data_IF_367503688073
#
_entry.id   IF_367503688073
#
_cell.length_a   1.000
_cell.length_b   1.000
_cell.length_c   1.000
_cell.angle_alpha   90.00
_cell.angle_beta   90.00
_cell.angle_gamma   90.00
#
_symmetry.space_group_name_H-M   'P 1'
#
loop_
_entity.id
_entity.type
_entity.pdbx_description
1 polymer ?
#
# COMPACT_ATOMS: atom_id res chain seq x y z
N UNK A 1 46.33 -24.38 -29.67
CA UNK A 1 44.11 -25.04 -29.87
C UNK A 1 44.18 -25.41 -28.68
N UNK A 2 44.81 -26.76 -28.23
CA UNK A 2 44.47 -27.67 -27.18
C UNK A 2 44.63 -26.38 -25.94
N UNK A 3 46.03 -25.99 -25.62
CA UNK A 3 46.08 -25.13 -24.33
C UNK A 3 44.96 -24.25 -24.21
N UNK A 4 45.06 -23.52 -25.28
CA UNK A 4 43.40 -22.00 -24.76
C UNK A 4 42.27 -22.98 -24.51
N UNK A 5 41.97 -24.01 -25.30
CA UNK A 5 40.93 -24.85 -24.57
C UNK A 5 40.51 -25.26 -22.90
N UNK A 6 41.69 -25.21 -22.94
CA UNK A 6 42.27 -25.72 -21.41
C UNK A 6 42.16 -24.38 -19.90
N UNK A 7 42.75 -23.35 -20.79
CA UNK A 7 42.73 -21.88 -20.06
C UNK A 7 40.95 -21.50 -19.84
N UNK A 8 40.47 -21.32 -21.07
CA UNK A 8 38.88 -21.30 -20.92
C UNK A 8 37.97 -22.04 -20.04
N UNK A 9 38.62 -23.27 -20.15
CA UNK A 9 37.54 -24.38 -18.95
C UNK A 9 38.02 -23.65 -17.93
N UNK A 10 39.22 -23.90 -17.31
CA UNK A 10 39.35 -23.17 -16.12
C UNK A 10 38.80 -21.42 -15.85
N UNK A 11 38.64 -20.89 -16.55
CA UNK A 11 38.19 -19.52 -15.96
C UNK A 11 36.42 -19.59 -15.95
N UNK A 12 35.85 -20.57 -16.43
CA UNK A 12 34.27 -20.71 -16.76
C UNK A 12 34.36 -22.08 -15.01
N UNK A 13 35.12 -23.01 -14.93
CA UNK A 13 34.65 -23.42 -14.04
C UNK A 13 35.25 -22.40 -12.34
N UNK A 14 36.35 -21.71 -12.60
CA UNK A 14 36.53 -20.44 -11.78
C UNK A 14 35.32 -19.27 -11.52
N UNK A 15 34.56 -18.94 -12.15
CA UNK A 15 33.38 -18.36 -12.28
C UNK A 15 32.55 -18.92 -11.75
N UNK A 16 32.17 -20.60 -12.58
CA UNK A 16 30.90 -20.95 -11.96
C UNK A 16 31.42 -21.19 -10.08
N UNK A 17 32.31 -21.35 -9.96
CA UNK A 17 32.72 -21.83 -8.29
C UNK A 17 32.51 -20.88 -7.90
N UNK A 18 32.76 -19.28 -8.20
CA UNK A 18 32.40 -18.23 -7.59
C UNK A 18 31.27 -17.63 -7.62
N UNK A 19 30.33 -17.82 -8.57
CA UNK A 19 28.77 -17.94 -8.65
C UNK A 19 28.46 -18.67 -7.76
N UNK A 20 28.64 -19.93 -7.30
CA UNK A 20 27.94 -20.73 -6.73
C UNK A 20 28.57 -20.45 -5.00
N UNK A 21 29.36 -19.78 -4.69
CA UNK A 21 30.13 -19.50 -3.33
C UNK A 21 29.28 -18.18 -3.21
N UNK A 22 28.79 -17.39 -4.13
CA UNK A 22 28.28 -16.06 -3.64
C UNK A 22 26.79 -16.11 -3.64
N UNK A 23 26.32 -17.34 -4.56
CA UNK A 23 25.07 -17.65 -3.86
C UNK A 23 24.81 -18.60 -2.67
N UNK A 24 25.83 -19.29 -1.86
CA UNK A 24 25.50 -19.93 -0.70
C UNK A 24 25.66 -19.18 0.46
N UNK A 25 26.29 -17.99 0.32
CA UNK A 25 25.96 -16.76 1.19
C UNK A 25 24.78 -16.20 1.63
N UNK A 26 23.76 -16.31 1.04
CA UNK A 26 22.46 -15.84 1.01
C UNK A 26 21.49 -15.90 1.75
N UNK A 27 21.52 -17.02 2.30
CA UNK A 27 20.43 -17.98 3.15
C UNK A 27 21.19 -18.19 4.36
N UNK A 28 22.05 -17.68 5.39
CA UNK A 28 21.96 -17.54 6.83
C UNK A 28 20.56 -16.97 7.31
N UNK A 29 19.38 -17.60 7.51
CA UNK A 29 18.20 -17.17 8.04
C UNK A 29 18.68 -16.36 9.35
N UNK A 30 18.47 -15.69 9.62
CA UNK A 30 18.95 -14.70 10.41
C UNK A 30 18.05 -14.70 11.12
N UNK A 31 17.93 -14.66 12.77
CA UNK A 31 16.42 -14.55 13.40
C UNK A 31 16.21 -13.20 14.46
N UNK A 32 15.44 -12.28 14.23
CA UNK A 32 14.75 -10.88 14.55
C UNK A 32 15.93 -10.73 15.92
N UNK A 33 16.41 -12.05 17.03
CA UNK A 33 17.31 -12.10 18.05
C UNK A 33 18.81 -11.88 17.46
N UNK A 34 19.18 -12.09 16.38
CA UNK A 34 20.63 -11.76 15.86
C UNK A 34 20.89 -10.72 15.61
N UNK A 35 19.31 -9.92 14.71
CA UNK A 35 19.48 -8.22 14.15
C UNK A 35 19.98 -7.24 15.43
N UNK A 36 19.54 -7.91 16.90
CA UNK A 36 20.09 -7.03 18.18
C UNK A 36 18.91 -6.72 18.71
N UNK A 37 17.67 -7.43 18.10
CA UNK A 37 16.43 -6.75 19.10
C UNK A 37 16.03 -7.75 20.31
N UNK A 38 16.05 -6.55 21.24
CA UNK A 38 15.53 -7.38 22.68
C UNK A 38 14.04 -8.26 22.65
N UNK A 39 14.43 -9.06 23.47
CA UNK A 39 13.46 -9.96 23.99
C UNK A 39 11.88 -9.70 23.87
N UNK A 40 11.64 -8.95 24.05
CA UNK A 40 10.53 -8.25 24.26
C UNK A 40 9.95 -8.17 23.56
N UNK A 41 10.57 -7.48 22.22
CA UNK A 41 9.96 -7.10 21.25
C UNK A 41 10.26 -8.50 19.95
N UNK A 42 11.55 -9.50 20.33
CA UNK A 42 11.15 -10.61 19.31
C UNK A 42 10.34 -12.23 19.62
N UNK A 43 9.66 -11.60 21.32
CA UNK A 43 8.14 -12.24 21.70
C UNK A 43 7.40 -11.91 21.10
N UNK A 44 7.01 -10.34 21.03
CA UNK A 44 5.91 -9.44 20.07
C UNK A 44 6.02 -10.18 18.51
N UNK A 45 7.22 -10.10 18.16
CA UNK A 45 7.15 -10.80 16.53
C UNK A 45 6.93 -11.82 16.67
N UNK A 46 6.97 -12.75 17.08
CA UNK A 46 6.52 -14.18 17.18
C UNK A 46 5.23 -14.38 16.97
N UNK A 47 4.18 -13.64 18.80
CA UNK A 47 2.92 -13.43 18.48
C UNK A 47 2.52 -12.68 17.27
N UNK A 48 2.93 -12.03 16.65
CA UNK A 48 2.63 -11.65 15.29
C UNK A 48 2.88 -12.59 14.21
N UNK A 49 3.78 -13.96 14.67
CA UNK A 49 3.87 -14.80 13.66
C UNK A 49 4.91 -14.90 12.76
N UNK A 50 5.77 -13.56 12.85
CA UNK A 50 6.81 -13.15 12.62
C UNK A 50 8.27 -13.81 12.78
N UNK A 51 8.27 -14.84 12.16
CA UNK A 51 9.72 -16.15 12.44
C UNK A 51 10.67 -15.67 11.88
N UNK A 52 10.42 -14.88 10.80
CA UNK A 52 12.16 -14.39 9.92
C UNK A 52 11.76 -12.83 9.52
N UNK A 53 13.34 -12.28 9.44
CA UNK A 53 13.08 -11.34 9.17
C UNK A 53 13.18 -10.95 7.56
N UNK A 54 12.90 -9.60 7.03
CA UNK A 54 12.58 -9.78 5.83
C UNK A 54 14.04 -9.01 5.31
N UNK A 55 14.34 -8.96 4.10
CA UNK A 55 15.89 -8.32 3.45
C UNK A 55 15.88 -6.95 4.06
N UNK A 56 14.80 -6.27 4.09
CA UNK A 56 14.57 -5.00 4.33
C UNK A 56 14.85 -4.63 5.52
N UNK A 57 14.56 -5.84 6.81
CA UNK A 57 14.70 -5.62 8.16
C UNK A 57 16.08 -6.00 8.47
N UNK A 58 16.59 -7.20 8.23
CA UNK A 58 18.11 -7.99 8.19
C UNK A 58 18.90 -6.37 7.66
N UNK A 59 19.09 -5.54 6.82
CA UNK A 59 19.71 -4.56 6.64
C UNK A 59 19.65 -3.78 7.18
N UNK A 60 18.61 -2.98 7.29
CA UNK A 60 18.08 -1.92 8.31
C UNK A 60 18.24 -1.76 9.72
N UNK A 61 18.03 -2.80 10.47
CA UNK A 61 17.84 -3.11 11.83
C UNK A 61 19.10 -2.68 12.87
N UNK A 62 20.11 -3.55 12.64
CA UNK A 62 21.05 -3.10 13.55
C UNK A 62 22.31 -1.98 12.98
N UNK A 63 21.72 -1.08 12.36
CA UNK A 63 22.29 0.39 11.50
C UNK A 63 21.01 1.18 12.11
N UNK A 64 19.92 1.03 12.33
CA UNK A 64 19.09 1.88 13.31
C UNK A 64 19.64 1.66 14.93
N UNK A 65 19.60 0.50 15.70
CA UNK A 65 19.69 0.43 16.62
C UNK A 65 21.47 1.20 17.20
N UNK A 66 22.22 0.97 16.03
CA UNK A 66 23.31 1.92 16.35
C UNK A 66 23.35 3.02 16.82
N UNK A 67 22.31 3.99 16.06
CA UNK A 67 21.79 5.10 15.92
C UNK A 67 22.02 5.78 14.68
N UNK A 68 22.13 5.20 13.78
CA UNK A 68 22.52 5.82 12.45
C UNK A 68 21.17 6.10 11.67
N UNK A 69 20.81 7.33 10.79
CA UNK A 69 19.91 7.66 9.99
C UNK A 69 19.58 6.80 8.98
N UNK A 70 18.84 6.38 8.56
CA UNK A 70 18.46 5.36 7.46
C UNK A 70 17.19 5.82 6.12
N UNK A 71 18.00 5.80 5.24
CA UNK A 71 17.52 5.32 4.14
C UNK A 71 17.01 4.35 3.23
N UNK A 72 15.39 3.24 3.29
CA UNK A 72 15.01 2.27 3.01
C UNK A 72 14.82 2.69 1.54
N UNK A 73 14.98 2.04 0.96
CA UNK A 73 14.40 1.84 -0.45
C UNK A 73 14.02 0.08 -0.62
N UNK A 74 12.65 0.30 -0.41
CA UNK A 74 12.20 -1.16 -0.67
C UNK A 74 10.30 -1.12 -1.39
N UNK A 75 9.65 -2.26 -1.75
CA UNK A 75 8.26 -1.84 -2.58
C UNK A 75 7.51 -2.16 -1.13
N UNK A 76 6.35 -1.86 -1.54
CA UNK A 76 5.64 -2.00 -0.28
C UNK A 76 5.10 -4.19 0.29
N UNK A 77 4.81 -3.86 0.73
CA UNK A 77 4.71 -5.58 1.36
C UNK A 77 6.28 -6.12 1.31
N UNK A 78 7.38 -5.32 1.53
CA UNK A 78 8.88 -5.64 2.07
C UNK A 78 8.99 -5.84 3.34
N UNK A 79 8.06 -4.94 4.61
CA UNK A 79 7.89 -5.15 5.71
C UNK A 79 8.82 -4.08 6.14
N UNK A 80 8.72 -2.97 5.67
CA UNK A 80 9.18 -1.75 6.21
C UNK A 80 8.84 -1.08 7.28
N UNK A 81 7.39 -1.42 7.97
CA UNK A 81 7.21 -0.44 8.92
C UNK A 81 7.76 -1.57 10.38
N UNK A 82 8.15 -2.79 9.88
CA UNK A 82 8.62 -3.60 11.22
C UNK A 82 9.81 -2.60 11.54
N UNK A 83 10.63 -2.49 9.89
CA UNK A 83 12.39 -2.23 10.28
C UNK A 83 12.24 -0.70 10.74
N UNK A 84 11.41 0.03 10.85
CA UNK A 84 11.55 1.17 11.43
C UNK A 84 11.28 1.34 13.02
N UNK A 85 9.90 0.36 13.06
CA UNK A 85 9.15 0.34 14.41
C UNK A 85 10.34 -0.50 15.23
N UNK A 86 10.11 -1.43 15.10
CA UNK A 86 11.28 -2.15 16.13
C UNK A 86 12.63 -1.24 16.81
N UNK A 87 13.40 -0.85 15.95
CA UNK A 87 14.66 -0.22 16.54
C UNK A 87 13.76 1.16 17.41
N UNK A 88 12.86 2.16 16.80
CA UNK A 88 12.43 2.61 17.99
C UNK A 88 11.71 2.22 18.78
N UNK A 89 10.61 1.10 18.84
CA UNK A 89 10.21 0.97 20.37
C UNK A 89 11.28 0.51 21.13
N UNK A 90 12.56 0.13 20.65
CA UNK A 90 13.66 -0.46 21.60
C UNK A 90 14.28 0.70 22.14
N UNK A 91 14.24 1.61 21.53
CA UNK A 91 14.83 2.78 22.44
C UNK A 91 14.03 3.38 23.06
N UNK A 92 12.50 3.43 23.04
CA UNK A 92 11.66 3.60 23.72
C UNK A 92 11.54 3.18 25.10
N UNK A 93 11.95 2.36 24.87
CA UNK A 93 12.23 0.93 25.78
C UNK A 93 13.58 1.32 27.36
N UNK A 94 15.09 1.65 26.49
CA UNK A 94 15.47 2.42 27.22
C UNK A 94 15.28 3.44 27.88
N UNK A 95 14.52 4.82 27.31
CA UNK A 95 14.04 6.09 27.44
C UNK A 95 12.83 6.29 27.21
N UNK A 96 11.99 5.87 28.00
CA UNK A 96 10.47 6.10 28.18
C UNK A 96 10.38 7.69 28.22
N UNK A 97 9.74 8.54 26.93
CA UNK A 97 8.90 9.57 27.12
C UNK A 97 7.94 9.89 26.25
N UNK A 98 6.93 10.73 26.40
CA UNK A 98 6.07 11.18 25.41
C UNK A 98 6.60 11.77 24.21
N UNK A 99 5.85 11.54 22.96
CA UNK A 99 6.30 12.06 21.78
C UNK A 99 7.70 11.63 21.55
N UNK A 100 7.92 10.14 21.50
CA UNK A 100 9.59 9.77 21.13
C UNK A 100 9.28 10.25 20.02
N UNK A 101 8.46 9.74 19.04
CA UNK A 101 8.64 9.25 17.54
C UNK A 101 7.50 9.89 16.89
N UNK A 102 7.77 10.39 15.46
CA UNK A 102 6.52 11.14 14.75
C UNK A 102 6.76 10.14 13.39
N UNK A 103 5.88 10.06 13.46
CA UNK A 103 5.94 8.57 11.78
C UNK A 103 4.71 9.51 10.80
N UNK A 104 5.48 10.53 9.55
CA UNK A 104 4.43 10.77 8.22
C UNK A 104 3.94 10.18 7.71
N UNK A 105 2.29 10.48 7.27
CA UNK A 105 2.70 9.46 6.14
C UNK A 105 1.26 10.02 5.25
N UNK A 106 1.57 9.46 3.91
CA UNK A 106 0.69 10.22 2.62
C UNK A 106 -0.61 9.77 3.32
N UNK A 107 -1.35 8.95 3.65
CA UNK A 107 -2.49 8.98 3.64
C UNK A 107 -3.08 8.61 4.85
N UNK A 108 -4.04 8.47 4.96
CA UNK A 108 -4.85 8.60 6.92
C UNK A 108 -5.12 7.18 6.88
N UNK A 109 -5.25 6.06 6.17
CA UNK A 109 -4.80 4.95 6.32
C UNK A 109 -3.50 4.12 6.59
N UNK A 110 -2.95 4.22 6.00
CA UNK A 110 -1.32 4.26 6.11
C UNK A 110 -1.19 4.93 7.65
N UNK A 111 -1.40 5.75 8.04
CA UNK A 111 -1.41 6.33 9.12
C UNK A 111 -1.56 5.44 10.37
N UNK A 112 -3.06 5.07 10.40
CA UNK A 112 -4.09 4.34 10.81
C UNK A 112 -3.15 2.40 11.04
N UNK A 113 -2.82 2.16 9.76
CA UNK A 113 -1.49 1.09 9.77
C UNK A 113 -0.85 1.01 10.61
N UNK A 114 -0.22 2.13 10.55
CA UNK A 114 1.64 2.16 10.90
C UNK A 114 1.14 2.20 13.02
N UNK A 115 -0.09 3.08 13.08
CA UNK A 115 -0.38 2.97 14.73
C UNK A 115 -0.23 2.05 14.80
N UNK A 116 -1.31 0.63 14.27
CA UNK A 116 -1.61 -0.83 14.68
C UNK A 116 -0.25 -1.77 14.66
N UNK A 117 0.42 -1.16 13.91
CA UNK A 117 2.07 -2.21 14.11
C UNK A 117 2.30 -1.29 14.96
N UNK A 118 2.42 -0.29 15.47
CA UNK A 118 3.49 0.70 16.86
C UNK A 118 2.64 -0.13 17.84
N UNK A 119 1.14 -0.76 17.89
CA UNK A 119 0.56 -0.87 19.38
C UNK A 119 0.85 -2.35 19.34
N UNK A 120 0.60 -3.38 18.19
CA UNK A 120 0.70 -4.34 18.57
C UNK A 120 2.05 -5.13 18.81
N UNK A 121 3.48 -4.46 18.33
CA UNK A 121 4.46 -4.72 18.49
C UNK A 121 5.10 -4.18 19.78
N UNK A 122 4.11 -3.42 20.22
CA UNK A 122 4.57 -2.20 21.51
C UNK A 122 3.51 -2.59 22.40
N UNK A 123 2.76 -3.86 22.37
CA UNK A 123 1.87 -4.27 23.31
C UNK A 123 2.41 -4.84 25.05
N UNK A 124 2.83 -5.55 24.83
CA UNK A 124 3.96 -6.02 25.94
C UNK A 124 4.85 -4.64 26.60
N UNK A 125 4.93 -3.72 26.13
CA UNK A 125 5.98 -2.55 26.49
C UNK A 125 4.95 -1.37 26.97
N UNK A 126 3.17 -1.43 27.09
CA UNK A 126 2.66 -0.01 27.17
C UNK A 126 2.50 1.05 26.25
N UNK A 127 2.93 0.69 25.01
CA UNK A 127 3.15 1.09 23.79
C UNK A 127 1.71 2.14 23.72
N UNK A 128 1.57 3.49 23.36
CA UNK A 128 0.85 4.15 23.18
C UNK A 128 1.03 5.08 21.60
N UNK A 129 -0.23 5.25 20.67
CA UNK A 129 -0.09 5.90 20.05
C UNK A 129 -1.24 7.24 19.32
N UNK A 130 -1.14 8.39 19.01
CA UNK A 130 -1.97 8.83 18.46
C UNK A 130 -2.20 8.97 17.02
N UNK A 131 -2.71 8.64 16.47
CA UNK A 131 -3.06 8.85 14.97
C UNK A 131 -3.88 10.49 14.76
N UNK A 132 -2.82 11.56 13.92
CA UNK A 132 -3.63 12.59 13.39
C UNK A 132 -3.62 12.97 12.45
N UNK A 133 -4.91 12.55 11.76
CA UNK A 133 -5.77 12.06 10.04
C UNK A 133 -6.56 13.31 10.02
N UNK A 134 -7.00 13.97 8.57
CA UNK A 134 -7.89 14.55 8.33
C UNK A 134 -9.19 14.12 8.48
N UNK A 135 -10.51 14.72 7.97
CA UNK A 135 -11.82 13.64 8.20
C UNK A 135 -11.97 13.40 9.48
N UNK A 136 -11.27 13.45 10.72
CA UNK A 136 -11.60 12.82 11.96
C UNK A 136 -12.00 14.19 12.90
N UNK A 137 -12.46 14.20 13.87
CA UNK A 137 -12.72 15.82 14.50
C UNK A 137 -11.71 15.91 15.26
N UNK A 138 -11.24 17.22 15.33
CA UNK A 138 -10.05 17.81 15.70
C UNK A 138 -10.26 17.40 17.40
N UNK A 139 -10.80 17.67 18.18
CA UNK A 139 -11.41 17.57 19.31
C UNK A 139 -10.97 15.90 19.69
N UNK A 140 -11.31 15.17 19.16
CA UNK A 140 -11.17 13.76 19.23
C UNK A 140 -9.65 13.18 19.44
N UNK A 141 -8.61 13.79 18.65
CA UNK A 141 -7.23 13.75 18.72
C UNK A 141 -6.43 14.55 19.45
N UNK A 142 -7.08 15.86 19.50
CA UNK A 142 -6.90 16.88 21.25
C UNK A 142 -6.96 15.81 22.22
N UNK A 143 -7.79 15.24 22.30
CA UNK A 143 -7.92 14.23 23.54
C UNK A 143 -6.92 13.22 23.50
N UNK A 144 -6.60 12.61 22.15
CA UNK A 144 -5.91 11.24 22.35
C UNK A 144 -4.48 12.16 22.77
N UNK A 145 -3.90 13.65 22.05
CA UNK A 145 -2.68 14.28 22.37
C UNK A 145 -2.64 14.31 24.00
N UNK A 146 -3.58 15.11 24.44
CA UNK A 146 -3.65 14.96 25.84
C UNK A 146 -3.12 14.27 27.05
N UNK A 147 -3.34 13.01 26.19
CA UNK A 147 -2.96 11.30 26.89
C UNK A 147 -1.29 11.01 26.64
N UNK A 148 -0.61 12.34 26.33
CA UNK A 148 0.80 12.49 26.06
C UNK A 148 1.17 10.87 25.17
N UNK A 149 0.38 10.65 24.41
CA UNK A 149 0.86 9.12 23.70
C UNK A 149 2.87 8.89 23.27
N UNK A 150 3.43 8.27 23.42
CA UNK A 150 4.67 7.59 23.04
C UNK A 150 5.13 8.29 21.32
N UNK A 151 4.23 7.61 20.24
CA UNK A 151 4.44 7.84 18.90
C UNK A 151 3.28 8.56 18.48
N UNK A 152 3.55 9.04 17.66
CA UNK A 152 2.32 10.65 16.83
C UNK A 152 2.82 9.66 15.46
N UNK A 153 1.28 9.31 14.88
CA UNK A 153 1.63 9.17 13.73
C UNK A 153 0.77 9.63 12.80
N UNK A 154 0.85 10.73 11.73
CA UNK A 154 0.12 12.03 11.31
C UNK A 154 0.11 11.62 9.90
N UNK A 155 -0.89 12.77 8.94
CA UNK A 155 -0.72 13.05 7.86
C UNK A 155 0.36 14.75 7.91
N UNK A 156 0.87 15.41 6.97
CA UNK A 156 1.24 16.47 7.19
C UNK A 156 0.68 17.25 7.56
N UNK A 157 -0.88 17.58 7.23
CA UNK A 157 -1.79 18.72 6.78
C UNK A 157 -2.30 18.56 8.24
N UNK A 158 -2.74 17.51 8.57
CA UNK A 158 -3.37 17.27 10.03
C UNK A 158 -2.10 17.75 11.30
N UNK A 159 -1.07 17.98 11.03
CA UNK A 159 -0.04 17.39 12.14
C UNK A 159 0.14 18.79 12.41
N UNK A 160 0.39 19.54 11.16
CA UNK A 160 0.70 21.14 11.29
C UNK A 160 -0.50 21.62 12.22
N UNK A 161 -1.62 21.63 11.80
CA UNK A 161 -2.84 21.73 12.21
C UNK A 161 -2.62 22.02 13.78
N UNK A 162 -2.34 20.56 14.05
CA UNK A 162 -2.49 20.44 15.76
C UNK A 162 -1.19 21.27 16.19
N UNK A 163 0.20 21.49 15.61
CA UNK A 163 1.39 22.02 16.26
C UNK A 163 1.01 23.37 16.57
N UNK A 164 -0.03 24.34 15.32
CA UNK A 164 -0.21 25.22 15.67
C UNK A 164 -1.29 25.86 16.08
N UNK A 165 -2.65 24.98 16.40
CA UNK A 165 -4.13 25.12 17.07
C UNK A 165 -4.16 24.13 18.19
N UNK A 166 -3.50 23.04 18.74
CA UNK A 166 -3.43 22.32 20.21
C UNK A 166 -2.73 22.75 21.26
N UNK A 167 -3.59 23.90 22.10
CA UNK A 167 -2.64 24.38 23.30
C UNK A 167 -1.65 23.15 23.93
N UNK A 168 -0.76 23.12 24.48
CA UNK A 168 0.10 22.56 25.16
C UNK A 168 0.82 21.31 24.01
N UNK A 169 0.72 20.72 22.67
CA UNK A 169 0.93 19.86 21.67
C UNK A 169 2.32 20.81 21.56
N UNK A 170 3.65 19.77 21.44
CA UNK A 170 4.38 20.01 20.73
C UNK A 170 5.61 19.26 20.79
N UNK A 171 6.47 18.67 19.66
CA UNK A 171 7.20 18.16 19.52
C UNK A 171 9.09 18.29 19.34
N UNK A 172 8.86 19.37 20.23
CA UNK A 172 10.29 20.06 20.56
C UNK A 172 11.78 18.80 21.08
N UNK A 173 10.87 17.31 22.00
CA UNK A 173 11.66 16.81 22.81
C UNK A 173 11.82 15.27 21.75
N UNK A 174 11.32 15.39 20.37
CA UNK A 174 11.42 14.61 19.55
C UNK A 174 12.86 13.62 19.17
N UNK A 175 12.63 12.65 19.21
CA UNK A 175 14.02 11.33 19.15
C UNK A 175 13.97 11.47 17.76
N UNK A 176 12.80 10.99 16.89
CA UNK A 176 12.77 9.78 16.09
C UNK A 176 11.81 10.44 15.07
N UNK A 177 12.12 11.11 14.04
CA UNK A 177 11.20 11.63 12.31
C UNK A 177 11.74 10.33 11.63
N UNK A 178 10.22 9.62 11.15
CA UNK A 178 9.85 8.88 10.48
C UNK A 178 9.23 8.96 9.40
N UNK A 179 9.57 9.32 7.18
CA UNK A 179 8.82 9.74 6.45
C UNK A 179 8.86 8.21 5.84
N UNK A 180 7.62 7.72 5.47
CA UNK A 180 7.42 6.25 5.09
C UNK A 180 6.65 7.01 3.65
N UNK A 181 6.17 6.44 2.71
CA UNK A 181 6.14 6.73 1.26
C UNK A 181 6.52 8.22 0.91
N UNK A 182 7.82 8.69 1.03
CA UNK A 182 8.66 9.55 1.31
C UNK A 182 8.36 10.42 -0.31
N UNK A 183 8.55 9.41 -1.56
CA UNK A 183 8.18 10.08 -2.99
C UNK A 183 7.01 10.82 -3.05
N UNK A 184 6.15 10.11 -1.97
CA UNK A 184 4.46 10.69 -2.23
C UNK A 184 4.28 11.83 -1.16
N UNK A 185 5.22 12.27 0.05
CA UNK A 185 4.84 13.43 1.00
C UNK A 185 5.36 14.44 0.37
N UNK A 186 6.13 14.19 -1.11
CA UNK A 186 6.69 15.59 -1.92
C UNK A 186 5.90 15.79 -3.18
N UNK A 187 4.38 15.33 -3.56
CA UNK A 187 2.90 16.03 -3.76
C UNK A 187 3.37 17.49 -3.58
N UNK A 188 2.50 18.13 -4.63
CA UNK A 188 2.31 19.78 -4.27
C UNK A 188 1.33 19.87 -3.57
N UNK A 189 0.10 19.01 -2.87
CA UNK A 189 -0.68 19.22 -1.61
C UNK A 189 0.62 18.60 -0.01
N UNK A 190 1.53 18.34 -0.09
CA UNK A 190 1.96 18.22 1.24
C UNK A 190 3.37 18.67 1.17
N UNK A 191 3.83 19.31 0.41
CA UNK A 191 5.26 19.87 0.51
C UNK A 191 5.74 21.10 1.07
N UNK A 192 4.28 21.53 1.26
CA UNK A 192 4.02 22.88 1.83
C UNK A 192 4.74 22.82 3.79
N UNK A 193 3.45 21.85 3.75
CA UNK A 193 3.05 21.38 4.92
C UNK A 193 4.11 20.42 5.81
N UNK A 194 5.22 19.66 5.03
CA UNK A 194 6.37 19.17 5.46
C UNK A 194 7.39 19.75 5.58
N UNK A 195 7.74 21.50 5.08
CA UNK A 195 8.87 21.85 5.22
C UNK A 195 8.15 22.60 6.52
N UNK A 196 7.14 22.99 6.84
CA UNK A 196 6.91 23.89 8.44
C UNK A 196 6.60 22.81 9.26
N UNK A 197 6.41 21.68 9.02
CA UNK A 197 6.90 21.12 9.88
C UNK A 197 8.15 20.37 9.89
N UNK A 198 9.05 20.41 9.60
CA UNK A 198 10.70 20.44 9.66
C UNK A 198 11.14 21.45 10.14
N UNK A 199 10.59 22.41 10.17
CA UNK A 199 11.13 23.72 10.74
C UNK A 199 11.08 23.83 12.32
N UNK A 200 9.84 23.12 12.83
CA UNK A 200 9.23 23.34 14.42
C UNK A 200 10.05 21.98 14.93
N UNK A 201 10.22 21.00 14.30
CA UNK A 201 10.47 19.58 15.26
C UNK A 201 12.03 19.69 15.08
N UNK A 202 12.65 19.41 16.08
CA UNK A 202 14.39 19.36 16.65
C UNK A 202 15.39 19.05 15.53
N UNK A 203 16.31 19.08 15.19
CA UNK A 203 17.52 18.84 14.28
C UNK A 203 18.33 18.32 15.03
N UNK A 204 18.26 18.18 16.28
CA UNK A 204 19.28 16.56 16.84
C UNK A 204 17.89 15.37 16.96
N UNK A 205 18.12 14.71 15.67
CA UNK A 205 17.04 13.51 16.36
C UNK A 205 17.54 12.36 15.16
N UNK A 206 17.22 11.22 15.58
CA UNK A 206 17.04 9.96 14.27
C UNK A 206 16.13 10.54 13.54
N UNK A 207 16.18 10.36 11.54
CA UNK A 207 15.44 10.19 10.66
C UNK A 207 15.92 9.20 10.11
N UNK A 208 14.20 8.52 9.39
CA UNK A 208 14.56 7.43 8.95
C UNK A 208 13.52 7.78 8.04
N UNK A 209 13.93 7.91 6.30
CA UNK A 209 13.33 7.65 5.13
C UNK A 209 13.06 6.29 4.41
N UNK A 210 11.92 6.24 4.62
CA UNK A 210 11.42 5.02 3.28
C UNK A 210 10.78 5.32 2.06
N UNK A 211 10.85 4.57 1.68
CA UNK A 211 10.30 5.21 -0.42
C UNK A 211 10.47 4.06 -1.12
N UNK A 212 9.78 3.98 -2.21
CA UNK A 212 10.13 2.63 -2.70
C UNK A 212 10.64 3.42 -4.22
N UNK A 213 10.55 4.87 -4.42
CA UNK A 213 11.27 5.25 -5.12
C UNK A 213 12.23 6.50 -5.07
N UNK A 214 13.49 6.57 -6.03
CA UNK A 214 14.51 7.66 -5.39
C UNK A 214 14.51 8.67 -6.58
N UNK A 215 13.23 9.45 -6.13
CA UNK A 215 13.31 10.69 -7.09
C UNK A 215 13.87 11.81 -6.68
N UNK A 216 14.31 12.71 -7.96
CA UNK A 216 14.85 14.03 -7.66
C UNK A 216 14.23 14.76 -6.20
N UNK A 217 13.24 15.16 -5.98
CA UNK A 217 12.73 15.98 -5.35
C UNK A 217 13.15 14.98 -3.57
N UNK A 218 12.70 13.31 -3.75
CA UNK A 218 13.46 12.41 -2.54
C UNK A 218 14.78 12.83 -1.79
N UNK A 219 15.74 12.97 -3.13
CA UNK A 219 16.85 13.64 -2.73
C UNK A 219 17.32 14.73 -2.11
N UNK A 220 16.04 15.68 -2.40
CA UNK A 220 16.36 16.91 -1.78
C UNK A 220 15.83 16.93 -0.52
N UNK A 221 14.95 16.40 -0.46
CA UNK A 221 14.32 15.73 1.21
C UNK A 221 15.70 15.31 1.54
N UNK A 222 15.54 14.20 1.34
CA UNK A 222 17.26 13.65 2.39
C UNK A 222 18.27 14.46 2.20
N UNK A 223 18.40 15.18 1.50
CA UNK A 223 19.57 16.40 2.26
C UNK A 223 18.94 17.10 3.50
N UNK A 224 18.08 17.62 3.31
CA UNK A 224 17.26 18.49 4.27
C UNK A 224 17.19 17.97 5.60
N UNK A 225 16.98 16.35 5.55
CA UNK A 225 16.26 15.88 6.61
C UNK A 225 17.36 14.51 7.43
N UNK A 226 18.28 14.08 6.72
CA UNK A 226 19.11 13.18 7.08
C UNK A 226 20.66 14.23 7.14
N UNK A 227 21.26 12.73 8.71
CA UNK A 227 23.01 13.34 8.49
C UNK A 227 23.42 11.99 8.53
N UNK A 228 24.53 11.69 7.71
CA UNK A 228 25.65 10.88 6.67
C UNK A 228 24.32 9.41 7.15
N UNK A 229 23.66 9.30 6.83
CA UNK A 229 22.39 8.20 6.18
C UNK A 229 23.12 6.63 5.78
N UNK A 230 22.74 6.21 6.58
CA UNK A 230 22.64 4.44 5.88
C UNK A 230 22.08 4.24 4.62
N UNK A 231 22.19 3.76 3.86
CA UNK A 231 21.38 3.97 2.32
C UNK A 231 21.30 2.42 2.36
N UNK A 232 20.34 1.51 1.86
CA UNK A 232 19.38 0.49 1.61
C UNK A 232 18.66 0.11 0.37
N UNK A 233 19.14 -0.49 0.06
CA UNK A 233 18.80 -0.83 -2.01
C UNK A 233 18.54 -2.53 -1.12
N UNK A 234 17.02 -2.50 -0.84
CA UNK A 234 16.77 -4.06 -0.96
C UNK A 234 16.16 -4.49 -1.96
N UNK A 235 16.22 -3.78 -3.42
CA UNK A 235 15.68 -4.33 -4.61
C UNK A 235 16.04 -3.42 -5.63
N UNK A 236 16.80 -4.01 -7.26
CA UNK A 236 17.18 -2.98 -7.99
C UNK A 236 16.03 -1.92 -8.25
N UNK A 237 16.69 -0.76 -8.45
CA UNK A 237 15.87 0.42 -8.72
C UNK A 237 14.46 0.28 -9.94
N UNK A 238 12.95 0.16 -9.21
CA UNK A 238 12.11 -0.26 -10.03
C UNK A 238 11.89 -1.95 -10.44
N UNK A 239 12.68 -3.02 -9.71
CA UNK A 239 12.42 -4.31 -9.59
C UNK A 239 10.88 -4.54 -9.03
N UNK A 240 9.65 -5.42 -9.57
CA UNK A 240 8.59 -6.23 -8.89
C UNK A 240 9.54 -7.41 -8.26
N UNK A 241 8.88 -7.79 -7.13
CA UNK A 241 9.07 -9.53 -6.79
C UNK A 241 8.67 -10.38 -7.83
N UNK A 242 10.15 -11.11 -7.72
CA UNK A 242 10.50 -12.14 -9.05
C UNK A 242 9.00 -13.34 -9.13
N UNK A 243 8.05 -13.14 -8.50
CA UNK A 243 7.05 -14.05 -7.79
C UNK A 243 5.67 -13.76 -8.70
N UNK A 244 6.08 -12.26 -8.74
CA UNK A 244 4.82 -11.75 -9.96
C UNK A 244 5.20 -11.71 -11.45
N UNK A 245 3.84 -12.59 -11.78
CA UNK A 245 4.02 -12.30 -13.12
C UNK A 245 3.06 -11.56 -13.62
N UNK A 246 3.75 -10.66 -14.41
CA UNK A 246 3.19 -9.43 -15.34
C UNK A 246 3.01 -9.73 -16.39
N UNK A 247 1.65 -9.24 -17.14
CA UNK A 247 1.78 -9.51 -18.23
C UNK A 247 0.56 -8.20 -18.98
N UNK A 248 0.17 -7.92 -20.24
CA UNK A 248 -0.54 -6.91 -20.97
C UNK A 248 -1.64 -7.39 -21.82
N UNK A 249 -2.36 -7.31 -22.45
CA UNK A 249 -3.48 -7.31 -23.27
C UNK A 249 -3.76 -5.93 -23.86
N UNK A 250 -2.78 -6.07 -25.27
CA UNK A 250 -4.21 -4.84 -26.04
C UNK A 250 -5.07 -5.16 -26.37
N UNK A 251 -6.04 -4.15 -26.34
CA UNK A 251 -7.86 -4.14 -26.31
C UNK A 251 -8.39 -2.77 -26.95
N UNK A 252 -9.43 -2.94 -27.67
CA UNK A 252 -10.07 -2.28 -28.21
C UNK A 252 -10.69 -1.05 -26.98
N UNK A 253 -11.01 -0.05 -26.43
CA UNK A 253 -11.58 0.56 -25.70
C UNK A 253 -13.07 0.19 -25.71
N UNK A 254 -13.80 -0.20 -26.81
CA UNK A 254 -15.58 -0.45 -26.90
C UNK A 254 -15.41 -2.06 -26.27
N UNK A 255 -14.22 -2.67 -26.01
CA UNK A 255 -14.53 -4.12 -25.51
C UNK A 255 -13.91 -4.61 -24.11
N UNK A 256 -13.56 -3.25 -23.54
CA UNK A 256 -12.39 -3.75 -21.87
C UNK A 256 -13.04 -4.21 -21.21
N UNK A 257 -14.65 -3.84 -21.06
CA UNK A 257 -15.45 -4.46 -19.91
C UNK A 257 -15.75 -6.10 -20.02
N UNK A 258 -15.73 -6.59 -21.73
CA UNK A 258 -16.06 -7.93 -21.58
C UNK A 258 -14.22 -8.38 -21.49
N UNK A 259 -13.24 -8.17 -21.68
CA UNK A 259 -12.17 -8.20 -21.37
C UNK A 259 -12.13 -8.43 -19.86
N UNK A 260 -11.78 -7.30 -19.16
CA UNK A 260 -12.29 -7.38 -17.83
C UNK A 260 -13.28 -8.84 -17.06
N UNK A 261 -14.32 -8.97 -17.54
CA UNK A 261 -15.33 -9.90 -17.36
C UNK A 261 -14.57 -11.37 -17.50
N UNK A 262 -14.13 -11.31 -18.76
CA UNK A 262 -13.24 -12.70 -19.15
C UNK A 262 -12.41 -13.20 -18.19
N UNK A 263 -11.66 -12.40 -17.71
CA UNK A 263 -9.81 -12.41 -16.88
C UNK A 263 -10.62 -12.74 -15.49
N UNK A 264 -11.63 -11.90 -15.13
CA UNK A 264 -12.40 -12.21 -14.04
C UNK A 264 -12.98 -13.74 -13.66
N UNK A 265 -13.34 -14.35 -14.50
CA UNK A 265 -14.31 -15.88 -15.19
C UNK A 265 -13.27 -16.56 -14.57
N UNK A 266 -12.12 -16.46 -16.06
CA UNK A 266 -11.09 -17.40 -15.64
C UNK A 266 -10.35 -18.03 -14.50
N UNK A 267 -10.29 -16.89 -13.92
CA UNK A 267 -9.54 -16.81 -12.68
C UNK A 267 -10.66 -16.84 -11.06
N UNK A 268 -11.83 -17.21 -11.50
CA UNK A 268 -12.70 -17.10 -10.48
C UNK A 268 -12.57 -17.75 -9.33
N UNK A 269 -12.95 -17.02 -8.15
CA UNK A 269 -12.36 -17.51 -6.90
C UNK A 269 -11.71 -16.50 -6.40
N UNK A 270 -10.42 -16.03 -7.21
CA UNK A 270 -9.86 -15.48 -6.65
C UNK A 270 -9.86 -14.06 -6.61
N UNK A 271 -9.19 -13.57 -5.43
CA UNK A 271 -9.02 -12.32 -4.84
C UNK A 271 -8.38 -11.36 -5.90
N UNK A 272 -9.12 -10.18 -5.86
CA UNK A 272 -8.94 -9.53 -7.33
C UNK A 272 -9.05 -7.89 -6.98
N UNK A 273 -8.22 -7.28 -7.56
CA UNK A 273 -8.21 -5.75 -7.07
C UNK A 273 -8.17 -5.07 -8.83
N UNK A 274 -9.14 -4.37 -8.93
CA UNK A 274 -9.19 -3.73 -10.64
C UNK A 274 -9.20 -2.05 -10.02
N UNK A 275 -8.02 -1.75 -11.06
CA UNK A 275 -7.51 -0.40 -10.54
C UNK A 275 -8.27 0.29 -12.03
N UNK A 276 -9.26 1.64 -11.58
CA UNK A 276 -9.77 2.48 -12.98
C UNK A 276 -9.13 4.04 -12.25
N UNK A 277 -9.03 4.81 -13.72
CA UNK A 277 -8.99 5.87 -13.50
C UNK A 277 -9.59 6.70 -12.28
N UNK A 278 -11.19 6.99 -12.94
CA UNK A 278 -11.94 7.64 -12.15
C UNK A 278 -12.62 7.13 -11.19
N UNK A 279 -13.53 7.52 -10.14
CA UNK A 279 -14.36 7.16 -9.15
C UNK A 279 -15.71 6.93 -9.95
N UNK A 280 -16.46 7.78 -10.63
CA UNK A 280 -17.21 7.15 -11.51
C UNK A 280 -17.33 6.07 -12.09
N UNK A 281 -16.11 5.40 -12.66
CA UNK A 281 -15.59 3.89 -13.28
C UNK A 281 -15.62 3.59 -12.51
N UNK A 282 -15.27 3.34 -11.07
CA UNK A 282 -15.43 2.36 -9.65
C UNK A 282 -16.72 1.82 -9.58
N UNK A 283 -17.94 2.77 -9.16
CA UNK A 283 -19.33 2.72 -9.10
C UNK A 283 -19.73 1.66 -10.66
N UNK A 284 -19.40 2.17 -11.65
CA UNK A 284 -19.73 1.68 -12.63
C UNK A 284 -19.22 0.26 -12.48
N UNK A 285 -18.54 0.01 -12.93
CA UNK A 285 -17.67 -1.57 -13.21
C UNK A 285 -18.14 -2.22 -11.60
N UNK A 286 -18.29 -1.98 -10.72
CA UNK A 286 -18.88 -2.53 -9.30
C UNK A 286 -20.01 -3.09 -10.11
N UNK A 287 -20.70 -2.29 -10.39
CA UNK A 287 -22.23 -2.59 -10.16
C UNK A 287 -22.42 -3.20 -11.74
N UNK A 288 -21.70 -3.04 -12.84
CA UNK A 288 -22.36 -3.89 -13.99
C UNK A 288 -21.52 -5.45 -13.51
N UNK A 289 -20.43 -5.88 -12.86
CA UNK A 289 -19.86 -7.04 -12.26
C UNK A 289 -20.94 -8.02 -11.52
N UNK A 290 -21.69 -6.98 -10.52
CA UNK A 290 -22.39 -7.61 -9.71
C UNK A 290 -23.54 -7.66 -10.59
N UNK A 291 -24.21 -7.14 -11.41
CA UNK A 291 -25.32 -7.36 -12.17
C UNK A 291 -24.79 -8.72 -13.28
N UNK A 292 -23.70 -9.02 -13.44
CA UNK A 292 -22.87 -10.44 -14.08
C UNK A 292 -22.69 -11.65 -13.12
N UNK A 293 -23.49 -11.26 -12.14
CA UNK A 293 -22.92 -12.20 -10.92
C UNK A 293 -21.86 -12.46 -9.96
N UNK A 294 -20.93 -11.43 -10.37
CA UNK A 294 -19.45 -11.48 -9.98
C UNK A 294 -19.30 -10.18 -8.58
N UNK A 295 -19.00 -10.97 -7.60
CA UNK A 295 -19.21 -10.30 -6.05
C UNK A 295 -17.78 -9.15 -6.23
N UNK A 296 -18.41 -7.81 -6.72
CA UNK A 296 -17.67 -6.65 -6.87
C UNK A 296 -17.80 -5.10 -6.12
N UNK A 297 -17.26 -4.83 -5.28
CA UNK A 297 -17.25 -3.60 -4.41
C UNK A 297 -16.38 -2.88 -4.86
N UNK A 298 -17.12 -1.55 -4.38
CA UNK A 298 -15.98 -0.20 -5.13
C UNK A 298 -15.16 0.49 -3.78
N UNK A 299 -14.03 0.53 -4.18
CA UNK A 299 -14.17 1.86 -3.19
C UNK A 299 -13.15 2.89 -3.78
N UNK A 300 -13.59 4.21 -3.74
CA UNK A 300 -13.40 5.18 -4.41
C UNK A 300 -13.09 6.27 -3.31
N UNK A 301 -12.59 7.94 -4.28
CA UNK A 301 -12.36 8.79 -2.88
C UNK A 301 -13.69 9.80 -2.60
N UNK A 302 -15.16 9.53 -3.22
CA UNK A 302 -16.09 9.73 -3.01
C UNK A 302 -17.04 9.29 -1.99
N UNK A 303 -16.46 8.23 -1.64
CA UNK A 303 -17.28 7.35 -0.40
C UNK A 303 -16.21 8.13 0.92
N UNK A 304 -17.51 8.07 2.10
CA UNK A 304 -16.86 8.64 3.39
C UNK A 304 -15.75 7.36 3.94
N UNK A 305 -15.16 7.71 5.13
CA UNK A 305 -14.46 6.92 5.43
C UNK A 305 -14.76 5.60 6.13
N UNK A 306 -16.03 5.73 6.54
CA UNK A 306 -16.69 4.87 7.18
C UNK A 306 -16.94 3.85 6.13
N UNK A 307 -17.56 4.37 4.82
CA UNK A 307 -18.05 3.50 4.10
C UNK A 307 -16.89 2.80 3.58
N UNK A 308 -15.54 3.52 3.39
CA UNK A 308 -14.44 2.94 2.46
C UNK A 308 -14.16 1.55 4.04
N UNK A 309 -14.08 1.75 4.91
CA UNK A 309 -13.68 0.91 6.19
C UNK A 309 -14.74 -0.31 5.68
N UNK A 310 -15.90 0.05 5.91
CA UNK A 310 -17.22 -1.10 5.87
C UNK A 310 -16.73 -1.73 4.47
N UNK A 311 -16.03 -0.95 3.00
CA UNK A 311 -16.28 -1.99 2.20
C UNK A 311 -14.89 -2.62 1.77
N UNK A 312 -14.03 -2.49 2.69
CA UNK A 312 -12.71 -3.07 2.70
C UNK A 312 -12.77 -4.22 3.64
N UNK A 313 -14.22 -4.53 4.62
CA UNK A 313 -13.96 -5.45 5.93
C UNK A 313 -14.92 -6.45 4.93
N UNK A 314 -15.88 -5.97 4.48
CA UNK A 314 -16.74 -6.81 3.22
C UNK A 314 -15.41 -7.69 2.38
N UNK A 315 -14.90 -7.01 1.92
CA UNK A 315 -13.49 -7.50 0.83
C UNK A 315 -12.39 -8.68 1.81
N UNK A 316 -12.12 -7.69 3.33
CA UNK A 316 -10.99 -8.73 3.91
C UNK A 316 -12.46 -10.14 4.35
N UNK A 317 -13.32 -9.97 4.96
CA UNK A 317 -14.07 -11.22 5.39
C UNK A 317 -14.68 -12.23 4.16
N UNK A 318 -14.05 -11.89 2.89
CA UNK A 318 -14.31 -12.98 1.82
C UNK A 318 -15.79 -12.55 1.32
N UNK A 319 -16.94 -11.79 1.98
CA UNK A 319 -18.09 -11.35 0.81
C UNK A 319 -17.96 -11.28 -0.35
N UNK A 320 -17.22 -10.31 -0.38
CA UNK A 320 -16.69 -9.57 -1.96
C UNK A 320 -15.15 -10.48 -2.46
N UNK A 321 -14.53 -10.65 -3.46
CA UNK A 321 -13.49 -11.22 -3.82
C UNK A 321 -13.24 -10.45 -4.99
N UNK A 322 -14.07 -9.10 -5.47
CA UNK A 322 -13.55 -8.28 -6.21
C UNK A 322 -13.50 -6.88 -5.63
N UNK A 323 -11.92 -6.44 -5.48
CA UNK A 323 -12.03 -5.02 -4.87
C UNK A 323 -11.64 -3.72 -6.45
N UNK A 324 -13.01 -3.08 -6.57
CA UNK A 324 -12.59 -2.00 -7.98
C UNK A 324 -12.43 -0.49 -7.09
N UNK A 325 -10.88 0.05 -7.52
CA UNK A 325 -10.44 1.22 -6.67
C UNK A 325 -9.93 2.26 -8.25
N UNK A 326 -9.80 3.06 -7.24
CA UNK A 326 -8.94 4.44 -8.00
C UNK A 326 -7.82 4.08 -7.02
N UNK A 327 -6.16 4.84 -7.49
CA UNK A 327 -5.37 4.83 -6.97
C UNK A 327 -5.62 5.37 -5.53
N UNK A 328 -5.99 6.74 -5.10
CA UNK A 328 -6.13 7.25 -3.91
C UNK A 328 -7.06 6.69 -3.16
N UNK A 329 -8.02 5.57 -3.52
CA UNK A 329 -8.90 4.96 -2.44
C UNK A 329 -8.03 3.60 -2.09
N UNK A 330 -7.43 3.20 -2.70
CA UNK A 330 -6.40 1.64 -3.02
C UNK A 330 -4.98 2.51 -1.98
N UNK A 331 -4.61 3.38 -1.46
CA UNK A 331 -3.70 3.97 -0.98
C UNK A 331 -3.67 3.91 0.76
N UNK A 332 -2.80 3.19 1.29
CA UNK A 332 -2.91 2.99 2.68
C UNK A 332 -4.31 2.12 3.29
N UNK A 333 -5.51 1.75 2.44
CA UNK A 333 -5.74 0.93 2.95
C UNK A 333 -5.57 -0.45 3.30
N UNK A 334 -5.57 -1.18 4.65
CA UNK A 334 -4.82 -2.54 4.52
C UNK A 334 -5.76 -3.34 3.71
N UNK A 335 -5.32 -3.64 2.65
CA UNK A 335 -5.69 -4.90 1.79
C UNK A 335 -5.04 -5.75 1.77
N UNK A 336 -5.02 -6.82 2.31
CA UNK A 336 -4.64 -7.84 1.97
C UNK A 336 -3.95 -8.09 0.94
N UNK A 337 -2.52 -8.96 0.68
CA UNK A 337 -2.64 -9.39 -0.53
C UNK A 337 -3.42 -10.10 -1.41
N UNK A 338 -3.48 -9.88 -2.66
CA UNK A 338 -4.53 -10.32 -2.87
C UNK A 338 -4.22 -11.32 -4.33
N UNK A 339 -4.88 -12.40 -5.02
CA UNK A 339 -4.19 -13.31 -5.92
C UNK A 339 -3.92 -12.67 -6.89
N UNK A 340 -4.69 -11.76 -7.61
CA UNK A 340 -4.59 -10.53 -8.75
C UNK A 340 -4.87 -9.22 -8.90
N UNK A 341 -3.79 -8.75 -9.94
CA UNK A 341 -4.07 -7.14 -10.06
C UNK A 341 -4.76 -7.16 -11.57
N UNK A 342 -5.50 -6.56 -11.66
CA UNK A 342 -6.01 -6.02 -12.97
C UNK A 342 -5.70 -4.49 -12.88
N UNK A 343 -4.72 -3.92 -14.00
CA UNK A 343 -5.23 -2.82 -14.46
C UNK A 343 -5.81 -2.69 -15.19
N UNK A 344 -7.23 -1.84 -15.04
CA UNK A 344 -8.07 -1.95 -15.87
C UNK A 344 -8.16 -0.55 -16.41
N UNK A 345 -7.74 0.65 -15.83
CA UNK A 345 -6.57 1.63 -16.80
C UNK A 345 -5.49 2.05 -16.35
N UNK A 346 -4.73 2.05 -17.78
CA UNK A 346 -3.46 2.41 -17.10
C UNK A 346 -2.66 3.39 -16.45
N UNK A 347 -1.92 3.45 -15.84
CA UNK A 347 -1.54 4.29 -14.49
C UNK A 347 -1.27 5.47 -16.09
N UNK A 348 -1.35 6.70 -15.33
CA UNK A 348 -0.63 8.30 -16.00
C UNK A 348 0.68 8.21 -15.63
N UNK A 349 1.01 7.42 -14.61
CA UNK A 349 2.54 8.01 -14.03
C UNK A 349 3.27 6.68 -13.70
N UNK A 350 4.50 6.21 -14.34
CA UNK A 350 4.81 4.68 -14.44
C UNK A 350 5.05 4.08 -13.03
N UNK A 351 5.24 4.97 -12.32
CA UNK A 351 6.07 4.64 -10.72
C UNK A 351 4.23 3.78 -9.74
N UNK A 352 3.29 4.28 -10.63
CA UNK A 352 1.94 3.89 -9.86
C UNK A 352 2.03 2.77 -10.24
N UNK A 353 1.83 2.15 -11.17
CA UNK A 353 2.18 0.74 -11.95
C UNK A 353 2.59 -0.22 -10.91
N UNK A 354 4.08 0.21 -10.33
CA UNK A 354 4.75 -0.78 -9.40
C UNK A 354 4.14 -0.78 -8.00
N UNK A 355 3.54 0.25 -7.62
CA UNK A 355 2.30 0.34 -6.39
C UNK A 355 1.15 -0.46 -6.17
N UNK A 356 0.74 -0.37 -7.35
CA UNK A 356 -0.72 -1.43 -8.09
C UNK A 356 -0.28 -2.42 -8.39
N UNK A 357 0.60 -2.90 -8.66
CA UNK A 357 1.09 -4.42 -9.00
C UNK A 357 1.92 -5.06 -7.56
N UNK A 358 2.27 -3.91 -6.75
CA UNK A 358 2.87 -4.71 -5.24
C UNK A 358 1.61 -4.84 -4.42
N UNK A 359 0.08 -4.77 -5.25
CA UNK A 359 -0.59 -5.52 -3.90
C UNK A 359 -0.70 -7.18 -4.25
N UNK A 360 -0.67 -7.88 -5.26
CA UNK A 360 -0.03 -8.62 -4.97
C UNK A 360 1.01 -9.69 -5.27
N UNK A 361 1.54 -11.00 -5.04
CA UNK A 361 2.69 -11.54 -4.60
C UNK A 361 3.22 -10.83 -3.57
N UNK A 362 3.12 -10.70 -2.14
CA UNK A 362 3.31 -10.45 -0.88
C UNK A 362 3.95 -11.26 -0.02
N UNK A 363 5.04 -11.02 0.45
CA UNK A 363 5.62 -12.12 2.07
C UNK A 363 5.55 -13.51 0.93
N UNK A 364 6.40 -13.84 -0.07
CA UNK A 364 6.87 -14.46 -0.54
C UNK A 364 5.90 -15.85 -1.23
N UNK A 365 4.57 -14.83 -1.12
CA UNK A 365 3.16 -15.45 -2.56
C UNK A 365 3.64 -15.41 -3.71
N UNK A 366 3.13 -15.80 -4.83
CA UNK A 366 3.01 -15.69 -6.25
C UNK A 366 1.83 -15.03 -6.76
N UNK A 367 1.81 -14.16 -7.58
CA UNK A 367 0.62 -13.41 -7.84
C UNK A 367 1.12 -12.71 -9.26
N UNK A 368 -0.40 -12.30 -9.95
CA UNK A 368 -0.52 -11.89 -11.32
C UNK A 368 -1.06 -10.43 -11.27
N UNK A 369 -0.34 -10.25 -12.41
CA UNK A 369 -0.92 -8.27 -12.63
C UNK A 369 -0.95 -8.89 -14.14
N UNK A 370 -2.65 -8.06 -14.70
CA UNK A 370 -2.82 -8.06 -15.73
C UNK A 370 -2.90 -6.65 -16.30
N UNK A 371 -2.32 -6.32 -17.26
CA UNK A 371 -2.45 -4.68 -17.92
C UNK A 371 -3.62 -4.38 -18.93
N UNK A 372 -4.74 -4.17 -19.04
CA UNK A 372 -5.13 -3.66 -20.05
C UNK A 372 -5.31 -2.33 -20.70
N UNK A 373 -4.50 -2.88 -22.43
CA UNK A 373 -3.94 -1.59 -22.73
C UNK A 373 -4.84 -1.00 -24.20
N UNK A 374 -5.43 0.11 -24.22
CA UNK A 374 -6.30 1.13 -25.24
C UNK A 374 -5.27 1.80 -26.29
N UNK A 375 -6.34 2.03 -27.42
CA UNK A 375 -5.48 2.96 -28.06
C UNK A 375 -4.81 3.75 -28.14
N UNK A 376 -5.60 4.47 -26.64
CA UNK A 376 -5.05 5.57 -25.99
C UNK A 376 -4.58 5.52 -24.36
N UNK A 377 -4.05 4.33 -24.44
CA UNK A 377 -3.13 4.01 -23.53
C UNK A 377 -1.79 3.67 -23.67
N UNK A 378 -1.32 3.43 -24.59
CA UNK A 378 -0.03 2.72 -25.38
C UNK A 378 0.92 3.57 -24.57
N UNK A 379 1.06 4.86 -25.01
CA UNK A 379 2.24 5.75 -24.62
C UNK A 379 2.65 5.71 -23.18
N UNK A 380 1.34 5.64 -22.14
CA UNK A 380 1.47 5.32 -20.86
C UNK A 380 2.54 4.05 -20.12
N UNK A 381 1.78 3.08 -21.21
CA UNK A 381 2.28 1.22 -21.00
C UNK A 381 3.58 1.29 -21.54
N UNK A 382 4.05 2.15 -22.75
CA UNK A 382 5.78 2.07 -23.31
C UNK A 382 6.54 2.90 -22.07
N UNK A 383 5.92 3.68 -21.09
CA UNK A 383 6.50 4.32 -20.05
C UNK A 383 6.66 3.09 -18.96
N UNK A 384 5.95 2.47 -18.48
CA UNK A 384 6.10 1.05 -17.97
C UNK A 384 7.09 0.27 -17.88
N UNK A 385 6.80 0.24 -19.39
CA UNK A 385 8.22 -0.32 -19.48
C UNK A 385 9.39 -0.28 -19.35
N UNK A 386 9.78 1.03 -20.35
CA UNK A 386 10.80 1.54 -20.12
C UNK A 386 11.32 1.51 -18.60
N UNK A 387 10.61 1.58 -17.64
CA UNK A 387 10.37 2.07 -16.16
C UNK A 387 11.24 0.78 -15.53
N UNK A 388 10.50 -0.62 -15.80
CA UNK A 388 10.96 -1.87 -15.29
C UNK A 388 11.80 -2.47 -15.83
N UNK A 389 12.23 -1.73 -17.06
CA UNK A 389 13.74 -2.63 -18.06
C UNK A 389 13.31 -3.26 -18.85
N UNK A 390 12.07 -4.23 -19.30
CA UNK A 390 11.43 -5.63 -19.60
C UNK A 390 10.19 -4.95 -20.22
N UNK A 391 9.94 -5.67 -21.18
CA UNK A 391 8.62 -6.15 -22.28
C UNK A 391 8.29 -7.12 -21.41
N UNK A 392 7.01 -6.77 -20.97
CA UNK A 392 5.87 -7.93 -20.40
C UNK A 392 5.56 -9.07 -21.40
N UNK A 393 4.70 -10.39 -21.33
CA UNK A 393 4.60 -10.80 -22.19
C UNK A 393 2.42 -10.83 -22.20
N UNK A 394 2.53 -10.93 -23.37
CA UNK A 394 0.82 -10.99 -23.58
C UNK A 394 0.27 -12.05 -22.86
N UNK A 395 -1.22 -11.80 -22.45
CA UNK A 395 -1.99 -12.36 -21.87
C UNK A 395 -3.23 -13.07 -22.54
N UNK A 396 -2.93 -14.21 -22.75
CA UNK A 396 -3.73 -15.47 -23.75
C UNK A 396 -5.08 -15.10 -23.31
N UNK A 397 -5.80 -14.69 -24.50
CA UNK A 397 -6.80 -14.85 -24.83
C UNK A 397 -7.90 -14.23 -26.32
N UNK A 398 -8.36 -15.37 -26.44
CA UNK A 398 -8.84 -15.40 -27.74
C UNK A 398 -10.00 -14.64 -27.83
N UNK A 399 -10.10 -13.38 -28.81
CA UNK A 399 -10.72 -12.25 -29.33
C UNK A 399 -12.43 -13.18 -29.30
N UNK A 400 -12.29 -13.89 -30.23
CA UNK A 400 -13.35 -15.21 -30.70
C UNK A 400 -14.65 -15.25 -29.34
N UNK A 401 -13.36 -15.85 -27.84
CA UNK A 401 -14.01 -16.24 -27.13
C UNK A 401 -14.94 -14.79 -26.09
N UNK A 402 -13.61 -14.11 -25.96
CA UNK A 402 -14.54 -13.06 -25.27
C UNK A 402 -15.23 -12.26 -25.51
N UNK A 403 -15.62 -12.04 -27.29
CA UNK A 403 -16.69 -11.70 -27.42
C UNK A 403 -17.81 -12.45 -27.55
N UNK A 404 -18.07 -13.55 -27.30
CA UNK A 404 -19.15 -14.57 -26.97
C UNK A 404 -19.82 -13.75 -25.80
N UNK A 405 -19.25 -13.14 -24.97
CA UNK A 405 -19.21 -12.01 -23.41
C UNK A 405 -20.10 -10.95 -24.31
N UNK A 406 -20.24 -10.26 -25.52
CA UNK A 406 -20.09 -8.70 -25.70
C UNK A 406 -21.71 -8.36 -25.30
N UNK A 407 -23.03 -9.37 -25.60
CA UNK A 407 -23.88 -9.13 -25.53
C UNK A 407 -24.60 -9.07 -24.20
N UNK A 408 -24.28 -9.87 -23.54
CA UNK A 408 -24.60 -9.88 -21.83
C UNK A 408 -23.91 -8.69 -21.15
N UNK A 409 -22.53 -8.24 -21.71
CA UNK A 409 -21.76 -7.51 -20.86
C UNK A 409 -22.27 -6.19 -21.28
N UNK A 410 -22.72 -5.62 -22.59
CA UNK A 410 -23.29 -4.70 -22.88
C UNK A 410 -24.34 -4.32 -22.05
N UNK A 411 -25.44 -5.36 -21.80
CA UNK A 411 -26.70 -5.23 -21.47
C UNK A 411 -26.69 -5.01 -19.68
N UNK A 412 -25.67 -5.82 -19.65
CA UNK A 412 -25.25 -5.13 -17.72
C UNK A 412 -24.90 -4.00 -18.01
N UNK A 413 -23.94 -3.56 -18.51
CA UNK A 413 -23.66 -1.86 -18.32
C UNK A 413 -24.64 -0.66 -18.19
N UNK A 414 -25.61 -1.25 -20.18
CA UNK A 414 -26.81 -0.60 -19.84
C UNK A 414 -27.64 -0.39 -18.50
N UNK A 415 -27.72 -1.45 -18.20
CA UNK A 415 -28.56 -1.60 -16.74
C UNK A 415 -27.91 -0.83 -15.64
N UNK A 416 -26.87 -1.02 -15.77
CA UNK A 416 -25.68 -0.25 -14.19
C UNK A 416 -25.79 1.02 -14.76
N UNK A 417 -25.55 1.82 -15.71
CA UNK A 417 -25.62 3.07 -16.32
C UNK A 417 -27.22 3.59 -16.13
N UNK A 418 -28.20 3.26 -16.38
CA UNK A 418 -29.55 3.23 -15.84
C UNK A 418 -29.70 4.02 -14.34
N UNK A 419 -29.33 2.83 -13.27
CA UNK A 419 -29.31 2.69 -12.54
C UNK A 419 -28.60 3.83 -11.64
N UNK A 420 -27.50 3.83 -12.04
CA UNK A 420 -26.63 5.15 -11.65
C UNK A 420 -27.26 6.72 -12.15
N UNK A 421 -28.02 7.05 -13.40
CA UNK A 421 -28.58 7.87 -13.15
C UNK A 421 -29.70 7.96 -12.72
N UNK A 422 -30.32 7.27 -12.15
CA UNK A 422 -31.68 7.27 -11.27
C UNK A 422 -31.66 7.77 -10.15
N UNK A 423 -29.99 7.22 -9.49
CA UNK A 423 -29.58 7.69 -8.18
C UNK A 423 -29.22 9.10 -7.96
N UNK A 424 -28.15 9.55 -9.44
CA UNK A 424 -27.52 10.63 -9.94
C UNK A 424 -28.95 11.72 -9.22
N UNK A 425 -29.82 11.73 -9.92
CA UNK A 425 -30.99 12.73 -9.98
C UNK A 425 -32.05 12.55 -8.97
N UNK A 426 -32.32 11.90 -7.77
CA UNK A 426 -32.49 11.61 -6.49
C UNK A 426 -31.36 12.54 -5.52
N UNK A 427 -29.91 12.90 -6.00
CA UNK A 427 -29.19 13.13 -4.90
C UNK A 427 -28.93 14.95 -4.74
N UNK A 428 -30.26 15.46 -5.05
CA UNK A 428 -30.83 16.69 -5.00
C UNK A 428 -30.68 17.05 -3.73
N UNK A 429 -31.35 15.90 -2.73
CA UNK A 429 -31.66 15.83 -1.62
C UNK A 429 -31.61 14.51 -0.35
N UNK A 430 -30.99 13.99 -0.57
CA UNK A 430 -30.23 12.50 0.72
C UNK A 430 -28.65 12.54 0.07
N UNK A 431 -28.34 12.33 0.92
CA UNK A 431 -26.76 11.97 0.78
C UNK A 431 -26.41 10.53 0.73
N UNK A 432 -25.59 9.96 -0.38
CA UNK A 432 -24.89 8.83 -0.61
C UNK A 432 -25.78 7.63 0.10
N UNK A 433 -26.43 7.12 0.29
CA UNK A 433 -26.68 5.67 0.99
C UNK A 433 -26.94 4.50 -0.15
N UNK A 434 -27.35 4.42 -0.85
CA UNK A 434 -27.22 3.57 -2.03
C UNK A 434 -26.61 2.38 -2.14
N UNK A 435 -25.29 2.93 -1.86
CA UNK A 435 -23.95 1.68 -2.74
C UNK A 435 -24.09 0.47 -1.43
N UNK A 436 -23.91 1.05 -0.43
CA UNK A 436 -23.92 0.05 0.87
C UNK A 436 -25.38 -1.05 1.08
N UNK A 437 -26.66 -0.29 0.47
CA UNK A 437 -27.84 -1.17 0.16
C UNK A 437 -28.16 -2.26 -0.68
N UNK A 438 -27.13 -1.68 -1.99
CA UNK A 438 -26.85 -2.56 -2.94
C UNK A 438 -25.97 -3.68 -2.88
N UNK A 439 -24.81 -3.52 -2.33
CA UNK A 439 -24.01 -4.31 -1.79
C UNK A 439 -24.72 -5.10 -0.88
N UNK A 440 -25.36 -5.19 0.18
CA UNK A 440 -25.87 -5.73 0.82
C UNK A 440 -27.27 -6.68 0.68
N UNK A 441 -28.06 -5.96 -0.67
CA UNK A 441 -28.87 -6.32 -1.18
C UNK A 441 -28.98 -7.73 -2.08
N UNK A 442 -27.46 -7.58 -2.30
CA UNK A 442 -27.14 -8.51 -3.53
C UNK A 442 -26.50 -9.43 -3.06
N UNK A 443 -25.46 -9.11 -1.55
CA UNK A 443 -24.78 -10.16 -0.67
C UNK A 443 -26.17 -11.17 -0.16
N UNK A 444 -27.42 -10.37 0.03
CA UNK A 444 -28.52 -11.19 0.83
C UNK A 444 -28.94 -10.84 1.98
N UNK A 445 -27.77 -9.79 3.08
CA UNK A 445 -27.90 -9.57 4.03
C UNK A 445 -28.53 -8.50 4.72
N UNK A 446 -29.69 -9.08 5.29
CA UNK A 446 -30.82 -8.14 5.49
C UNK A 446 -30.60 -7.58 6.55
N UNK A 447 -30.77 -6.28 6.88
CA UNK A 447 -30.51 -5.45 7.26
C UNK A 447 -31.63 -5.70 9.05
N UNK A 448 -30.45 -5.90 9.91
CA UNK A 448 -31.79 -6.59 11.43
C UNK A 448 -31.62 -4.63 11.49
N UNK A 449 -32.72 -4.05 11.37
CA UNK A 449 -33.91 -3.12 11.85
C UNK A 449 -34.09 -3.79 13.13
N UNK A 450 -33.34 -3.43 14.02
CA UNK A 450 -33.60 -3.13 15.36
C UNK A 450 -35.04 -2.68 15.91
N UNK A 451 -35.99 -3.73 16.04
CA UNK A 451 -37.64 -3.40 16.54
C UNK A 451 -37.18 -2.22 17.90
N UNK A 452 -37.12 -1.33 17.97
CA UNK A 452 -37.28 -0.45 18.98
C UNK A 452 -38.63 -1.12 19.81
N UNK A 453 -38.49 -1.77 20.90
CA UNK A 453 -39.88 -2.13 21.72
C UNK A 453 -40.07 -0.47 22.29
N UNK A 454 -41.17 -0.08 21.95
CA UNK A 454 -41.57 0.85 22.99
C UNK A 454 -42.44 -0.26 24.11
N UNK A 455 -41.48 0.06 25.68
CA UNK A 455 -42.16 -0.03 26.60
C UNK A 455 -43.62 0.96 26.47
N UNK A 456 -44.52 0.08 27.08
CA UNK A 456 -45.57 0.87 28.09
C UNK A 456 -45.55 0.39 29.58
#
# INVERSE_FOLDING_TARGET
MEEMMVEEKREVEEEEVKVVEEEEEEERIQSFKELGVCSELVEACDNLGWKAPTRIQMEAIPHAIQGSDIIGLAQTGSGKTAAFALPILQALLQAPQPFFACVLSPTRELAIQISEQFEALGSGIGVKCAVLVGGVAQTDQSIALAKRPHIVVATPGRLIDHLSNTKGFTLRMLKYLVLDEADRLLNEDFEKSLDEILNVIPRERKTYLFSATMTKKVKKLQRACLRNPVKIEAASKYSTVDTLKQQYRFVPAKYKECYLVYILTEMSGSTSMVFTRTCDATGLLALMLRNLGLRAIPISGHMTQAKRLGALNKFKGGECNILICTDVASRGLDIPSVDMVINYDIPTNSKDYIHRVGRTARAGRSGVAISLVNQYELEWYIQIEKLIGKKLPEFPAQEEEVLLLLERVTEAKRISQMKLKETGGKKKRRGGDDVDEDVDRYLGLKNGKAKKFKNR
#
